data_IF_445812910506
#
_entry.id   IF_445812910506
#
_cell.length_a   1.000
_cell.length_b   1.000
_cell.length_c   1.000
_cell.angle_alpha   90.00
_cell.angle_beta   90.00
_cell.angle_gamma   90.00
#
_symmetry.space_group_name_H-M   'P 1'
#
loop_
_entity.id
_entity.type
_entity.pdbx_description
1 polymer ?
#
# COMPACT_ATOMS: atom_id res chain seq x y z
N UNK A 1 -4.94 -30.25 2.93
CA UNK A 1 -3.01 -29.87 3.12
C UNK A 1 -3.45 -29.30 4.94
N UNK A 2 -1.98 -29.83 5.65
CA UNK A 2 -1.83 -29.76 7.13
C UNK A 2 -0.68 -29.03 7.46
N UNK A 3 -1.11 -27.40 7.57
CA UNK A 3 0.49 -26.38 8.04
C UNK A 3 0.53 -25.81 6.92
N UNK A 4 1.41 -24.61 7.66
CA UNK A 4 1.12 -23.35 6.75
C UNK A 4 1.84 -23.72 5.25
N UNK A 5 1.71 -22.46 4.54
CA UNK A 5 2.10 -22.71 2.98
C UNK A 5 3.71 -22.63 3.05
N UNK A 6 4.34 -21.49 3.79
CA UNK A 6 5.52 -21.73 3.72
C UNK A 6 6.28 -22.37 4.07
N UNK A 7 6.98 -22.86 3.19
CA UNK A 7 8.18 -24.24 4.05
C UNK A 7 9.42 -23.23 4.93
N UNK A 8 10.15 -22.05 4.57
CA UNK A 8 10.75 -21.10 4.69
C UNK A 8 10.06 -19.82 5.14
N UNK A 9 9.66 -18.98 5.72
CA UNK A 9 9.31 -17.85 5.65
C UNK A 9 10.54 -16.88 5.84
N UNK A 10 11.50 -17.23 6.32
CA UNK A 10 13.04 -16.11 6.70
C UNK A 10 12.87 -15.28 7.81
N UNK A 11 12.91 -14.43 7.31
CA UNK A 11 12.75 -12.66 8.31
C UNK A 11 10.91 -12.24 8.20
N UNK A 12 10.35 -12.46 6.99
CA UNK A 12 8.98 -12.00 7.12
C UNK A 12 8.24 -12.29 8.21
N UNK A 13 8.12 -10.80 9.17
CA UNK A 13 7.26 -10.73 9.83
C UNK A 13 5.48 -10.42 9.82
N UNK A 14 5.40 -9.56 8.90
CA UNK A 14 4.04 -9.06 8.76
C UNK A 14 3.42 -9.39 7.37
N UNK A 15 2.15 -10.19 6.84
CA UNK A 15 1.59 -9.95 5.88
C UNK A 15 0.10 -9.41 5.31
N UNK A 16 -0.20 -9.16 4.31
CA UNK A 16 -1.36 -8.34 3.92
C UNK A 16 -2.23 -8.29 2.60
N UNK A 17 -1.45 -8.13 1.51
CA UNK A 17 -1.84 -8.83 -0.45
C UNK A 17 -0.86 -9.58 -0.31
N UNK A 18 -1.04 -10.56 -1.69
CA UNK A 18 -0.41 -11.49 -2.20
C UNK A 18 -1.17 -11.02 -3.19
N UNK A 19 0.01 -11.15 -4.52
CA UNK A 19 -0.30 -11.87 -6.39
C UNK A 19 1.20 -12.82 -6.31
N UNK A 20 1.10 -13.03 -8.00
CA UNK A 20 1.68 -13.89 -8.68
C UNK A 20 2.46 -13.63 -10.33
N UNK A 21 3.58 -14.21 -10.26
CA UNK A 21 3.78 -14.25 -11.30
C UNK A 21 4.24 -15.81 -11.92
N UNK A 22 2.97 -16.48 -12.60
CA UNK A 22 3.30 -17.86 -13.07
C UNK A 22 4.22 -17.89 -13.48
N UNK A 23 4.47 -17.80 -14.74
CA UNK A 23 5.89 -17.71 -15.32
C UNK A 23 7.16 -18.13 -14.93
N UNK A 24 6.86 -16.98 -13.85
CA UNK A 24 8.83 -16.79 -12.98
C UNK A 24 8.11 -17.54 -11.77
N UNK A 25 7.19 -18.64 -11.44
CA UNK A 25 7.02 -19.38 -10.03
C UNK A 25 7.33 -18.11 -8.99
N UNK A 26 6.90 -17.27 -9.55
CA UNK A 26 6.60 -15.83 -7.87
C UNK A 26 5.67 -15.27 -7.42
N UNK A 27 5.96 -15.59 -6.17
CA UNK A 27 4.43 -14.96 -5.61
C UNK A 27 4.77 -13.62 -4.87
N UNK A 28 4.54 -12.68 -4.83
CA UNK A 28 5.00 -11.87 -4.47
C UNK A 28 3.79 -10.93 -3.04
N UNK A 29 4.24 -10.63 -1.63
CA UNK A 29 3.52 -10.37 -0.83
C UNK A 29 3.64 -8.97 0.02
N UNK A 30 2.79 -8.16 0.64
CA UNK A 30 3.16 -7.11 1.07
C UNK A 30 2.84 -7.40 2.53
N UNK A 31 2.79 -5.91 3.26
CA UNK A 31 3.10 -6.15 4.32
C UNK A 31 2.38 -4.95 5.19
N UNK A 32 1.49 -5.00 6.27
CA UNK A 32 0.63 -4.46 6.92
C UNK A 32 1.02 -4.30 8.20
N UNK A 33 0.33 -4.70 9.15
CA UNK A 33 0.58 -4.80 10.92
C UNK A 33 -0.19 -6.62 11.54
N UNK A 34 0.40 -6.78 12.38
CA UNK A 34 -0.71 -7.94 13.47
C UNK A 34 -2.33 -7.28 13.80
N UNK A 35 -3.30 -8.59 13.94
CA UNK A 35 -4.71 -7.87 14.07
C UNK A 35 -4.55 -7.13 15.41
N UNK A 36 -4.16 -7.78 16.22
CA UNK A 36 -3.72 -6.89 17.68
C UNK A 36 -3.41 -5.43 17.43
N UNK A 37 -2.79 -4.36 16.20
CA UNK A 37 -2.76 -3.46 16.66
C UNK A 37 -3.33 -2.24 15.51
N UNK A 38 -4.20 -3.45 14.83
CA UNK A 38 -5.39 -2.94 14.42
C UNK A 38 -6.84 -2.92 14.88
N UNK A 39 -7.20 -3.71 15.70
CA UNK A 39 -8.73 -4.36 16.15
C UNK A 39 -8.56 -2.78 17.03
N UNK A 40 -8.02 -2.17 17.37
CA UNK A 40 -8.74 -0.99 18.11
C UNK A 40 -8.54 0.48 17.64
N UNK A 41 -8.34 0.38 16.18
CA UNK A 41 -8.29 1.11 15.22
C UNK A 41 -6.48 1.40 15.07
N UNK A 42 -6.33 2.76 14.57
CA UNK A 42 -4.47 3.12 14.26
C UNK A 42 -4.44 3.68 15.25
N UNK A 43 -3.56 3.63 16.18
CA UNK A 43 -2.42 3.87 17.14
C UNK A 43 -1.44 4.62 16.45
N UNK A 44 -1.59 6.10 16.87
CA UNK A 44 -0.28 6.96 16.57
C UNK A 44 1.06 6.67 16.88
N UNK A 45 1.23 6.43 18.20
CA UNK A 45 2.23 5.73 19.28
C UNK A 45 2.74 4.67 17.94
N UNK A 46 2.16 3.84 17.57
CA UNK A 46 2.68 2.55 16.70
C UNK A 46 3.20 3.49 15.36
N UNK A 47 2.59 4.22 14.86
CA UNK A 47 2.63 4.88 13.51
C UNK A 47 4.30 5.65 13.85
N UNK A 48 3.80 6.60 14.26
CA UNK A 48 5.08 7.21 14.78
C UNK A 48 6.48 6.18 15.13
N UNK A 49 5.97 5.67 15.92
CA UNK A 49 7.38 4.28 16.15
C UNK A 49 7.90 3.57 15.50
N UNK A 50 7.28 3.78 14.02
CA UNK A 50 7.89 2.86 12.56
C UNK A 50 7.08 1.43 12.99
N UNK A 51 6.64 0.65 13.51
CA UNK A 51 5.96 -0.33 13.53
C UNK A 51 5.18 -1.05 12.78
N UNK A 52 4.83 -0.42 11.53
CA UNK A 52 3.65 -1.03 10.63
C UNK A 52 4.79 -1.51 9.64
N UNK A 53 4.61 -2.53 9.02
CA UNK A 53 5.11 -3.21 7.35
C UNK A 53 5.78 -2.42 5.99
N UNK A 54 6.89 -2.45 5.83
CA UNK A 54 7.45 -1.42 4.90
C UNK A 54 8.72 -2.57 3.99
N UNK A 55 8.26 -3.79 4.08
CA UNK A 55 8.85 -4.71 2.88
C UNK A 55 7.56 -5.18 1.70
N UNK A 56 8.83 -5.32 0.67
CA UNK A 56 7.69 -6.25 -0.61
C UNK A 56 8.70 -7.68 -0.27
N UNK A 57 7.69 -8.81 -0.29
CA UNK A 57 8.32 -9.89 -0.39
C UNK A 57 8.12 -10.81 -1.16
N UNK A 58 9.11 -11.37 -1.81
CA UNK A 58 9.31 -12.41 -3.36
C UNK A 58 9.06 -13.55 -2.73
N UNK A 59 8.77 -14.29 -3.38
CA UNK A 59 8.84 -15.80 -3.14
C UNK A 59 8.66 -16.92 -4.12
N UNK A 60 9.52 -17.90 -3.54
CA UNK A 60 9.63 -18.93 -4.95
C UNK A 60 8.32 -19.97 -4.59
N UNK A 61 7.07 -19.79 -5.65
CA UNK A 61 6.24 -20.43 -5.47
C UNK A 61 6.36 -22.32 -5.08
N UNK A 62 7.16 -22.65 -6.05
CA UNK A 62 7.25 -24.69 -5.54
C UNK A 62 8.09 -25.07 -4.51
N UNK A 63 9.00 -24.31 -4.06
CA UNK A 63 9.68 -24.52 -2.77
C UNK A 63 9.19 -24.00 -1.79
N UNK A 64 7.97 -22.98 -2.04
CA UNK A 64 7.58 -22.08 -0.87
C UNK A 64 8.50 -21.78 0.37
N UNK A 65 9.29 -20.49 -0.86
CA UNK A 65 10.79 -20.24 0.42
C UNK A 65 10.39 -18.88 -0.01
N UNK A 66 10.68 -18.09 0.87
CA UNK A 66 11.49 -15.96 0.50
C UNK A 66 12.20 -16.31 0.19
N UNK A 67 12.89 -15.88 -1.02
CA UNK A 67 13.74 -15.85 -2.07
C UNK A 67 14.50 -14.18 -1.83
N UNK A 68 13.81 -12.64 -1.57
CA UNK A 68 14.46 -12.13 -1.72
C UNK A 68 13.03 -10.88 -0.85
N UNK A 69 13.60 -9.84 0.25
CA UNK A 69 12.91 -8.88 0.33
C UNK A 69 13.67 -7.98 0.47
N UNK A 70 12.43 -6.58 -0.17
CA UNK A 70 13.18 -5.25 -0.45
C UNK A 70 12.58 -4.22 0.77
N UNK A 71 13.16 -3.75 1.55
CA UNK A 71 12.92 -2.95 2.38
C UNK A 71 12.35 -1.16 1.17
N UNK A 72 11.11 -0.35 1.20
CA UNK A 72 10.88 0.51 0.80
C UNK A 72 11.28 1.61 1.71
N UNK A 73 12.19 1.73 2.81
CA UNK A 73 12.35 2.25 4.32
C UNK A 73 11.36 2.40 5.36
N UNK A 74 11.97 2.16 6.15
CA UNK A 74 11.12 2.47 7.85
C UNK A 74 10.15 3.83 7.70
N UNK A 75 10.57 5.01 7.13
CA UNK A 75 9.94 5.86 7.29
C UNK A 75 8.05 5.37 6.44
N UNK A 76 8.52 4.72 5.61
CA UNK A 76 7.20 4.29 4.61
C UNK A 76 6.46 3.20 5.62
N UNK A 77 5.39 3.20 5.29
CA UNK A 77 4.35 3.12 6.77
C UNK A 77 3.03 1.84 5.89
N UNK A 78 2.84 0.93 6.52
CA UNK A 78 1.42 0.22 5.47
C UNK A 78 1.79 -0.26 4.04
N UNK A 79 2.47 -1.57 3.70
CA UNK A 79 2.69 -1.25 2.31
C UNK A 79 1.50 -2.27 1.93
N UNK A 80 0.63 -2.20 1.49
CA UNK A 80 -0.75 -3.02 1.06
C UNK A 80 -0.85 -3.34 -0.32
N UNK A 81 -1.78 -2.88 -1.03
CA UNK A 81 -2.51 -3.77 -1.83
C UNK A 81 -1.17 -3.82 -3.51
N UNK A 82 -1.36 -4.98 -3.98
CA UNK A 82 -0.28 -5.24 -5.11
C UNK A 82 -1.48 -5.71 -6.35
N UNK A 83 -1.12 -4.97 -6.93
CA UNK A 83 -2.28 -4.60 -8.77
C UNK A 83 -1.39 -4.51 -9.57
N UNK A 84 -0.77 -6.29 -10.40
CA UNK A 84 0.49 -5.92 -11.91
C UNK A 84 -0.76 -5.39 -12.79
N UNK A 85 -0.53 -5.20 -13.66
CA UNK A 85 -1.39 -5.35 -15.05
C UNK A 85 -1.81 -6.74 -15.68
N UNK A 86 -2.85 -6.36 -16.52
CA UNK A 86 -3.63 -7.31 -17.15
C UNK A 86 -2.90 -7.58 -18.35
N UNK A 87 -1.93 -7.27 -18.51
CA UNK A 87 -1.01 -7.73 -19.79
C UNK A 87 0.38 -8.69 -19.10
N UNK A 88 0.71 -9.13 -20.05
CA UNK A 88 1.84 -10.26 -19.84
C UNK A 88 3.51 -9.50 -19.12
N UNK A 89 3.29 -8.71 -17.99
CA UNK A 89 4.23 -8.03 -18.32
C UNK A 89 4.90 -8.29 -16.68
N UNK A 90 6.04 -8.37 -16.89
CA UNK A 90 6.78 -8.79 -15.05
C UNK A 90 6.94 -7.62 -14.53
N UNK A 91 6.35 -6.86 -13.89
CA UNK A 91 6.01 -5.91 -13.12
C UNK A 91 4.37 -5.41 -12.29
N UNK A 92 4.61 -4.98 -11.28
CA UNK A 92 3.49 -4.51 -10.89
C UNK A 92 2.93 -3.37 -9.92
N UNK A 93 2.81 -2.70 -9.63
CA UNK A 93 2.18 -1.65 -8.21
C UNK A 93 1.91 -2.05 -7.06
N UNK A 94 2.30 -1.34 -5.82
CA UNK A 94 1.95 -1.56 -4.64
C UNK A 94 1.85 -0.12 -3.83
N UNK A 95 0.84 -0.03 -3.70
CA UNK A 95 0.57 0.97 -2.69
C UNK A 95 1.04 1.16 -1.50
N UNK A 96 1.90 2.64 -0.99
CA UNK A 96 2.23 2.73 0.17
C UNK A 96 1.46 3.70 1.07
N UNK A 97 0.67 3.55 2.06
CA UNK A 97 -0.42 4.66 2.53
C UNK A 97 0.51 5.91 3.01
N UNK A 98 0.98 5.69 3.96
CA UNK A 98 1.37 7.13 4.71
C UNK A 98 3.42 7.20 4.82
N UNK A 99 3.77 8.03 4.54
CA UNK A 99 5.08 8.25 5.32
C UNK A 99 4.89 9.22 6.52
N UNK A 100 5.75 8.74 7.49
CA UNK A 100 5.99 9.08 8.87
C UNK A 100 6.99 10.49 9.12
N UNK A 101 7.33 11.38 7.95
CA UNK A 101 8.29 12.35 7.59
C UNK A 101 7.37 13.55 7.47
N UNK A 102 6.25 13.43 6.04
CA UNK A 102 5.65 14.11 5.29
C UNK A 102 3.99 13.97 5.08
N UNK A 103 3.55 12.57 5.73
CA UNK A 103 2.27 12.29 5.77
C UNK A 103 1.94 11.94 4.25
N UNK A 104 2.90 11.77 3.65
CA UNK A 104 2.36 11.50 1.96
C UNK A 104 2.14 10.21 1.78
N UNK A 105 1.37 9.83 0.69
CA UNK A 105 1.07 8.71 0.29
C UNK A 105 1.67 8.21 -0.84
N UNK A 106 2.65 6.62 -1.46
CA UNK A 106 3.27 6.70 -2.78
C UNK A 106 3.02 5.61 -3.00
N UNK A 107 3.30 5.23 -4.32
CA UNK A 107 2.95 4.12 -5.32
C UNK A 107 4.72 3.66 -5.65
N UNK A 108 4.44 2.53 -5.67
CA UNK A 108 6.03 1.72 -6.10
C UNK A 108 5.71 0.85 -7.09
N UNK A 109 6.45 0.79 -8.04
CA UNK A 109 6.57 -0.59 -9.43
C UNK A 109 7.66 -1.08 -8.78
N UNK A 110 7.13 -2.61 -8.33
CA UNK A 110 8.06 -3.47 -8.55
C UNK A 110 8.38 -4.30 -10.37
N UNK A 111 9.43 -4.56 -10.60
CA UNK A 111 9.26 -5.11 -11.47
C UNK A 111 10.45 -5.88 -11.84
N UNK A 112 10.92 -7.01 -13.11
CA UNK A 112 11.88 -7.93 -13.17
C UNK A 112 12.96 -7.21 -13.98
N UNK A 113 14.71 -6.82 -13.21
CA UNK A 113 15.41 -6.91 -13.35
C UNK A 113 16.62 -7.54 -13.47
N UNK A 114 17.18 -8.10 -14.63
CA UNK A 114 17.58 -9.88 -14.74
C UNK A 114 17.45 -10.68 -13.97
N UNK A 115 17.89 -11.22 -13.17
CA UNK A 115 17.19 -12.51 -12.35
C UNK A 115 17.05 -11.80 -11.01
N UNK A 116 16.85 -10.91 -10.87
CA UNK A 116 16.18 -10.47 -9.34
C UNK A 116 15.13 -9.38 -9.55
N UNK A 117 14.08 -9.31 -8.48
CA UNK A 117 13.31 -7.96 -8.77
C UNK A 117 13.83 -6.72 -7.84
N UNK A 118 13.70 -5.84 -8.64
CA UNK A 118 13.54 -4.53 -8.76
C UNK A 118 12.37 -2.94 -8.17
N UNK A 119 12.33 -2.47 -7.15
CA UNK A 119 11.40 -1.64 -6.54
C UNK A 119 11.87 0.17 -6.78
N UNK A 120 10.74 0.11 -7.21
CA UNK A 120 11.15 2.14 -7.37
C UNK A 120 9.96 2.51 -6.98
N UNK A 121 10.23 3.77 -6.59
CA UNK A 121 8.76 4.77 -6.25
C UNK A 121 8.63 5.95 -7.37
N UNK A 122 7.04 5.74 -7.58
CA UNK A 122 7.05 5.76 -9.53
C UNK A 122 6.07 7.23 -8.71
N UNK A 123 4.91 7.17 -7.95
CA UNK A 123 4.27 8.44 -7.45
C UNK A 123 4.36 8.99 -5.92
N UNK A 124 4.40 9.92 -6.14
CA UNK A 124 4.26 10.87 -4.79
C UNK A 124 2.55 11.74 -4.37
N UNK A 125 1.89 11.68 -3.56
CA UNK A 125 0.88 12.22 -2.98
C UNK A 125 1.28 13.03 -1.65
N UNK A 126 1.31 14.16 -1.47
CA UNK A 126 1.68 15.03 -0.84
C UNK A 126 0.41 15.23 0.52
N UNK A 127 0.52 14.90 1.62
CA UNK A 127 -0.66 15.74 2.48
C UNK A 127 -1.13 16.76 1.98
N UNK A 128 -2.80 16.91 2.30
CA UNK A 128 -3.46 18.51 2.48
C UNK A 128 -3.86 18.53 3.53
N UNK A 129 -3.59 20.04 4.19
CA UNK A 129 -4.07 20.70 5.15
C UNK A 129 -5.22 19.84 5.95
N UNK A 130 -5.48 19.55 6.94
CA UNK A 130 -6.80 19.27 7.55
C UNK A 130 -7.45 20.74 7.39
N UNK A 131 -8.68 21.33 7.85
CA UNK A 131 -9.49 22.19 8.25
C UNK A 131 -9.50 21.85 9.71
N UNK A 132 -9.00 22.68 10.59
CA UNK A 132 -8.80 23.01 12.03
C UNK A 132 -10.18 22.66 12.47
N UNK A 133 -11.49 23.14 11.87
CA UNK A 133 -12.92 22.79 12.38
C UNK A 133 -13.13 21.34 12.29
N UNK A 134 -12.68 20.05 11.62
CA UNK A 134 -12.62 19.02 11.58
C UNK A 134 -11.94 18.14 12.79
N UNK A 135 -11.32 18.75 13.42
CA UNK A 135 -10.52 17.76 14.04
C UNK A 135 -11.26 17.98 15.77
N UNK A 136 -12.81 18.26 15.77
CA UNK A 136 -13.20 18.45 16.84
C UNK A 136 -13.96 16.96 17.42
N UNK A 137 -13.85 16.03 16.24
CA UNK A 137 -14.63 14.93 16.83
C UNK A 137 -13.66 13.39 16.44
N UNK A 138 -13.71 12.98 17.34
CA UNK A 138 -12.71 11.79 17.75
C UNK A 138 -12.84 10.74 16.62
N UNK A 139 -12.53 10.35 15.29
CA UNK A 139 -12.06 9.53 14.69
C UNK A 139 -12.59 8.02 14.56
N UNK A 140 -13.77 8.26 15.29
CA UNK A 140 -14.46 6.81 15.79
C UNK A 140 -14.74 6.26 14.30
N UNK A 141 -13.95 5.70 12.95
CA UNK A 141 -14.38 5.09 12.25
C UNK A 141 -15.33 3.75 12.48
N UNK A 142 -16.87 3.86 12.50
CA UNK A 142 -17.34 2.89 12.43
C UNK A 142 -17.75 2.50 10.70
N UNK A 143 -16.80 0.98 10.96
CA UNK A 143 -17.71 0.47 10.25
C UNK A 143 -19.01 -0.43 9.51
N UNK A 144 -19.65 0.08 8.72
CA UNK A 144 -20.66 -0.07 8.78
C UNK A 144 -21.18 0.18 7.22
N UNK A 145 -21.30 -0.81 6.26
CA UNK A 145 -21.63 -1.15 5.13
C UNK A 145 -23.16 -0.60 5.28
N UNK A 146 -23.71 0.33 5.16
CA UNK A 146 -25.38 0.75 4.18
C UNK A 146 -25.25 1.52 3.16
N UNK A 147 -24.98 0.80 2.17
CA UNK A 147 -25.54 1.08 0.47
C UNK A 147 -27.18 1.85 0.90
N UNK A 148 -26.97 3.45 0.49
CA UNK A 148 -27.98 3.94 0.46
C UNK A 148 -27.88 4.22 -1.04
N UNK A 149 -28.29 3.74 -2.53
CA UNK A 149 -28.12 3.98 -3.72
C UNK A 149 -29.00 4.95 -3.80
N UNK A 150 -28.44 6.31 -4.23
CA UNK A 150 -29.03 7.62 -4.62
C UNK A 150 -28.70 7.99 -6.01
N UNK A 151 -29.33 7.48 -7.09
CA UNK A 151 -28.81 7.83 -8.40
C UNK A 151 -29.12 9.02 -8.59
N UNK A 152 -27.70 10.10 -8.88
CA UNK A 152 -27.94 11.39 -9.51
C UNK A 152 -27.02 11.03 -10.61
N UNK A 153 -27.35 11.49 -12.10
CA UNK A 153 -26.59 11.95 -13.43
C UNK A 153 -25.80 12.97 -13.30
N UNK A 154 -24.63 12.10 -13.60
CA UNK A 154 -23.52 13.15 -13.71
C UNK A 154 -23.46 13.92 -15.41
N UNK A 155 -24.06 15.02 -15.39
CA UNK A 155 -23.74 15.52 -16.98
C UNK A 155 -22.66 16.21 -16.98
N UNK A 156 -21.47 16.02 -17.83
CA UNK A 156 -20.16 16.31 -17.96
C UNK A 156 -20.49 18.07 -18.36
N UNK A 157 -20.06 18.58 -17.22
CA UNK A 157 -19.66 20.14 -18.15
C UNK A 157 -17.80 20.12 -17.97
N UNK A 158 -17.40 20.52 -19.22
CA UNK A 158 -15.75 21.30 -19.26
C UNK A 158 -16.10 22.75 -17.84
N UNK A 159 -15.13 22.17 -16.63
CA UNK A 159 -14.20 23.05 -16.09
C UNK A 159 -13.19 23.94 -16.22
N UNK A 160 -13.20 24.99 -16.87
CA UNK A 160 -12.08 26.20 -17.44
C UNK A 160 -11.84 26.77 -16.17
N UNK A 161 -10.27 26.08 -16.06
CA UNK A 161 -9.10 26.38 -15.42
C UNK A 161 -8.93 27.91 -15.21
N UNK A 162 -9.07 28.80 -15.31
CA UNK A 162 -8.73 30.21 -15.21
C UNK A 162 -7.75 30.22 -13.74
N UNK A 163 -6.43 31.11 -14.12
CA UNK A 163 -5.55 31.05 -13.33
C UNK A 163 -5.52 32.70 -13.16
N UNK A 164 -5.60 32.86 -12.22
CA UNK A 164 -5.17 34.62 -11.38
C UNK A 164 -4.05 34.89 -11.17
N UNK A 165 -3.22 35.47 -11.82
CA UNK A 165 -1.75 35.77 -11.45
C UNK A 165 -2.09 36.93 -10.86
N UNK A 166 -1.57 37.37 -9.80
CA UNK A 166 -2.07 38.60 -8.77
C UNK A 166 -0.73 39.65 -9.67
N UNK A 167 -1.02 40.68 -9.91
CA UNK A 167 -0.09 42.02 -10.10
C UNK A 167 0.32 42.61 -8.54
N UNK A 168 2.08 42.74 -9.06
CA UNK A 168 1.71 44.01 -8.28
C UNK A 168 1.89 45.32 -8.97
#
# INVERSE_FOLDING_TARGET
MIGPWEVDRGPQFFAYDVWWHLRHDTLVTSEWATPSMLENGLNPEDLLGRKFGHHLNFWNMSERKLIQRIDLGDQHQMVLELRPPTTRQDLGFVGVVISVEDLSASVWLWHKAGDQWAVDKVITIPAEPADPTCCHRPAAVRCGATAGLGHRSLRRRPVAVRILLGDR
#
